data_IF_786226380947
#
_entry.id   IF_786226380947
#
_cell.length_a   1.000
_cell.length_b   1.000
_cell.length_c   1.000
_cell.angle_alpha   90.00
_cell.angle_beta   90.00
_cell.angle_gamma   90.00
#
_symmetry.space_group_name_H-M   'P 1'
#
loop_
_entity.id
_entity.type
_entity.pdbx_description
1 polymer ?
#
# COMPACT_ATOMS: atom_id res chain seq x y z
N UNK A 1 22.60 -8.36 -18.30
CA UNK A 1 24.00 -8.92 -17.82
C UNK A 1 24.06 -8.97 -16.47
N UNK A 2 24.13 -7.96 -15.68
CA UNK A 2 24.09 -8.21 -13.80
C UNK A 2 22.89 -8.91 -13.11
N UNK A 3 22.04 -8.86 -13.86
CA UNK A 3 20.43 -9.50 -13.14
C UNK A 3 20.45 -10.89 -13.83
N UNK A 4 20.89 -11.31 -14.99
CA UNK A 4 21.22 -12.67 -15.48
C UNK A 4 21.46 -13.52 -14.85
N UNK A 5 23.41 -12.62 -14.21
CA UNK A 5 23.93 -13.65 -13.69
C UNK A 5 23.46 -13.79 -12.29
N UNK A 6 22.62 -12.78 -11.46
CA UNK A 6 22.04 -13.07 -10.14
C UNK A 6 20.96 -14.19 -10.62
N UNK A 7 20.38 -14.34 -11.25
CA UNK A 7 19.32 -15.18 -11.57
C UNK A 7 20.17 -16.62 -11.76
N UNK A 8 21.16 -16.32 -12.56
CA UNK A 8 21.77 -17.82 -12.60
C UNK A 8 22.08 -18.48 -11.06
N UNK A 9 23.18 -17.47 -10.52
CA UNK A 9 23.53 -17.62 -8.59
C UNK A 9 21.99 -18.06 -8.16
N UNK A 10 21.29 -17.56 -8.26
CA UNK A 10 20.25 -18.00 -7.06
C UNK A 10 19.39 -19.12 -7.48
N UNK A 11 19.48 -19.56 -9.00
CA UNK A 11 18.68 -20.79 -9.28
C UNK A 11 19.72 -21.70 -8.57
N UNK A 12 21.21 -21.92 -8.94
CA UNK A 12 22.04 -22.83 -7.95
C UNK A 12 21.89 -22.76 -6.72
N UNK A 13 22.09 -21.94 -6.23
CA UNK A 13 21.45 -21.61 -4.52
C UNK A 13 20.26 -22.72 -3.93
N UNK A 14 19.17 -22.33 -5.46
CA UNK A 14 18.10 -23.17 -4.68
C UNK A 14 18.25 -24.41 -5.07
N UNK A 15 18.80 -24.81 -5.73
CA UNK A 15 19.10 -26.41 -6.29
C UNK A 15 19.41 -26.79 -5.29
N UNK A 16 20.71 -26.20 -5.16
CA UNK A 16 21.60 -26.58 -3.53
C UNK A 16 20.69 -27.00 -2.31
N UNK A 17 19.88 -26.06 -1.83
CA UNK A 17 18.79 -25.60 -0.93
C UNK A 17 17.73 -26.91 -1.26
N UNK A 18 17.13 -27.34 -1.98
CA UNK A 18 16.30 -28.18 -2.63
C UNK A 18 16.87 -29.74 -2.28
N UNK A 19 18.11 -29.56 -2.54
CA UNK A 19 18.73 -31.18 -2.58
C UNK A 19 19.34 -31.51 -0.89
N UNK A 20 19.83 -30.76 -0.21
CA UNK A 20 19.63 -30.43 0.97
C UNK A 20 18.41 -30.70 1.91
N UNK A 21 17.55 -30.39 1.47
CA UNK A 21 15.98 -31.03 1.92
C UNK A 21 15.32 -32.21 1.12
N UNK A 22 16.60 -32.92 0.50
CA UNK A 22 15.91 -34.16 -0.20
C UNK A 22 15.21 -34.33 -0.90
N UNK A 23 15.10 -32.77 -1.42
CA UNK A 23 14.27 -33.39 -2.62
C UNK A 23 14.92 -33.93 -4.01
N UNK A 24 14.24 -34.89 -4.90
CA UNK A 24 14.94 -35.72 -5.44
C UNK A 24 15.45 -34.67 -6.94
N UNK A 25 16.66 -34.76 -7.25
CA UNK A 25 17.14 -33.80 -8.95
C UNK A 25 16.25 -34.45 -9.72
N UNK A 26 15.63 -35.55 -10.09
CA UNK A 26 14.84 -36.18 -11.31
C UNK A 26 13.80 -35.77 -11.33
N UNK A 27 12.94 -35.35 -10.08
CA UNK A 27 11.55 -34.60 -10.22
C UNK A 27 11.42 -33.48 -10.15
N UNK A 28 13.03 -32.66 -10.46
CA UNK A 28 12.50 -30.88 -10.34
C UNK A 28 12.72 -30.95 -12.01
N UNK A 29 11.82 -29.88 -12.60
CA UNK A 29 11.40 -29.21 -13.82
C UNK A 29 11.87 -28.12 -13.80
N UNK A 30 12.85 -27.30 -14.19
CA UNK A 30 13.22 -26.28 -14.46
C UNK A 30 11.88 -25.60 -15.11
N UNK A 31 12.00 -23.99 -14.85
CA UNK A 31 10.73 -23.14 -14.91
C UNK A 31 11.49 -21.75 -15.67
N UNK A 32 10.38 -20.39 -15.34
CA UNK A 32 11.01 -19.07 -15.44
C UNK A 32 10.23 -18.51 -14.73
N UNK A 33 9.99 -17.59 -14.20
CA UNK A 33 9.13 -16.45 -13.35
C UNK A 33 9.85 -15.18 -13.34
N UNK A 34 8.83 -14.20 -13.76
CA UNK A 34 9.10 -13.04 -14.25
C UNK A 34 10.23 -12.33 -12.89
N UNK A 35 9.48 -12.78 -11.65
CA UNK A 35 10.57 -12.42 -10.45
C UNK A 35 12.32 -13.12 -10.05
N UNK A 36 12.00 -14.40 -10.97
CA UNK A 36 13.37 -14.82 -11.04
C UNK A 36 13.49 -16.53 -11.05
N UNK A 37 14.54 -17.40 -11.05
CA UNK A 37 14.18 -18.61 -11.08
C UNK A 37 13.05 -19.00 -10.25
N UNK A 38 12.56 -20.23 -11.00
CA UNK A 38 11.27 -21.70 -10.54
C UNK A 38 11.69 -22.39 -11.36
N UNK A 39 11.65 -23.67 -9.83
CA UNK A 39 10.97 -24.88 -10.00
C UNK A 39 9.87 -25.76 -10.00
N UNK A 40 9.22 -26.48 -10.46
CA UNK A 40 8.27 -27.35 -9.73
C UNK A 40 9.13 -28.84 -9.09
N UNK A 41 8.98 -29.04 -8.29
CA UNK A 41 9.53 -30.28 -7.39
C UNK A 41 8.80 -31.41 -6.85
N UNK A 42 8.11 -32.73 -6.81
CA UNK A 42 7.47 -33.36 -6.29
C UNK A 42 5.94 -32.47 -6.41
N UNK A 43 5.44 -31.87 -7.31
CA UNK A 43 4.16 -31.58 -7.33
C UNK A 43 3.95 -30.10 -6.41
N UNK A 44 4.89 -29.20 -6.06
CA UNK A 44 5.45 -28.46 -5.02
C UNK A 44 5.68 -27.36 -6.25
N UNK A 45 5.14 -26.00 -6.43
CA UNK A 45 6.17 -25.04 -7.44
C UNK A 45 7.51 -24.23 -5.84
N UNK A 46 8.54 -24.16 -6.38
CA UNK A 46 9.44 -23.21 -6.09
C UNK A 46 9.65 -21.89 -6.80
N UNK A 47 9.46 -20.41 -6.27
CA UNK A 47 9.77 -19.20 -6.66
C UNK A 47 10.96 -18.64 -6.04
N UNK A 48 12.38 -18.06 -6.48
CA UNK A 48 13.19 -17.33 -6.00
C UNK A 48 12.25 -15.53 -6.43
N UNK A 49 12.52 -15.16 -5.49
CA UNK A 49 12.31 -13.56 -6.04
C UNK A 49 13.80 -12.97 -6.03
N UNK A 50 14.07 -12.42 -6.65
CA UNK A 50 15.50 -11.58 -7.31
C UNK A 50 15.33 -10.21 -7.80
N UNK A 51 14.04 -9.80 -8.74
CA UNK A 51 13.43 -8.79 -8.76
C UNK A 51 12.44 -8.50 -8.86
N UNK A 52 11.67 -7.43 -8.84
CA UNK A 52 10.18 -7.06 -8.35
C UNK A 52 10.03 -7.00 -6.89
N UNK A 53 10.90 -7.25 -5.75
CA UNK A 53 10.32 -7.78 -4.50
C UNK A 53 8.73 -7.02 -3.70
N UNK A 54 8.75 -5.97 -4.25
CA UNK A 54 7.22 -5.39 -3.90
C UNK A 54 6.44 -6.71 -4.37
N UNK A 55 6.52 -7.05 -5.49
CA UNK A 55 5.05 -7.99 -6.32
C UNK A 55 5.26 -9.09 -5.96
N UNK A 56 6.44 -9.69 -5.54
CA UNK A 56 6.56 -10.81 -5.53
C UNK A 56 5.97 -12.21 -4.99
N UNK A 57 5.13 -11.95 -3.92
CA UNK A 57 3.73 -12.61 -3.85
C UNK A 57 2.80 -12.67 -4.60
N UNK A 58 2.34 -11.45 -5.68
CA UNK A 58 1.72 -11.40 -6.76
C UNK A 58 1.67 -12.24 -7.91
N UNK A 59 3.08 -11.96 -8.09
CA UNK A 59 3.23 -12.50 -9.99
C UNK A 59 3.92 -14.47 -9.18
N UNK A 60 4.18 -14.60 -7.83
CA UNK A 60 4.36 -15.89 -7.67
C UNK A 60 2.94 -16.96 -7.40
N UNK A 61 1.67 -16.29 -6.92
CA UNK A 61 0.77 -16.99 -7.27
C UNK A 61 -0.29 -16.96 -8.76
N UNK A 62 0.64 -15.81 -9.94
CA UNK A 62 0.05 -15.64 -11.08
C UNK A 62 0.90 -17.22 -11.87
N UNK A 63 2.19 -16.99 -11.42
CA UNK A 63 2.88 -18.50 -11.92
C UNK A 63 2.49 -19.31 -11.43
N UNK A 64 2.44 -19.62 -10.11
CA UNK A 64 1.72 -20.95 -9.66
C UNK A 64 0.47 -21.08 -10.44
N UNK A 65 -0.58 -20.48 -10.86
CA UNK A 65 -1.86 -21.04 -11.21
C UNK A 65 -1.56 -21.00 -13.04
N UNK A 66 -0.43 -19.87 -13.42
CA UNK A 66 -0.64 -20.50 -14.83
C UNK A 66 0.29 -22.13 -14.98
N UNK A 67 0.78 -22.77 -14.06
CA UNK A 67 1.73 -24.40 -14.07
C UNK A 67 0.53 -25.32 -13.11
N UNK A 68 -0.78 -24.54 -12.66
CA UNK A 68 -1.16 -25.73 -12.04
C UNK A 68 -0.89 -26.20 -11.23
N UNK A 69 0.00 -25.51 -10.02
CA UNK A 69 0.75 -25.80 -8.50
C UNK A 69 -0.06 -25.09 -7.39
N UNK A 70 -0.52 -26.64 -6.30
CA UNK A 70 -1.67 -26.22 -5.74
C UNK A 70 -0.90 -25.66 -4.20
N UNK A 71 0.50 -25.60 -4.31
CA UNK A 71 1.71 -25.81 -2.73
C UNK A 71 3.02 -24.37 -3.65
N UNK A 72 2.46 -23.32 -2.79
CA UNK A 72 3.41 -22.50 -3.64
C UNK A 72 4.86 -22.40 -2.40
N UNK A 73 5.97 -22.16 -2.63
CA UNK A 73 7.07 -21.86 -1.85
C UNK A 73 7.61 -20.86 -2.47
N UNK A 74 7.70 -18.91 -1.91
CA UNK A 74 8.47 -18.20 -2.14
C UNK A 74 9.60 -18.04 -1.55
N UNK A 75 10.59 -18.19 -2.40
CA UNK A 75 11.73 -17.60 -1.36
C UNK A 75 12.35 -15.67 -1.66
N UNK A 76 12.47 -15.39 -0.26
CA UNK A 76 12.55 -14.13 -0.49
C UNK A 76 13.74 -13.52 0.76
N UNK A 77 14.54 -12.63 0.16
CA UNK A 77 15.30 -12.15 1.67
C UNK A 77 14.86 -10.88 2.06
N UNK A 78 14.07 -10.25 1.67
CA UNK A 78 13.56 -8.78 2.03
C UNK A 78 11.92 -8.87 2.27
N UNK A 79 11.48 -8.67 3.10
CA UNK A 79 10.57 -8.25 4.23
C UNK A 79 9.51 -9.89 4.03
N UNK A 80 10.43 -10.96 3.87
CA UNK A 80 9.75 -11.76 3.79
C UNK A 80 8.38 -12.36 5.42
N UNK A 81 8.36 -12.03 6.56
CA UNK A 81 8.20 -12.14 7.59
C UNK A 81 6.37 -11.12 7.31
N UNK A 82 6.48 -10.17 6.16
CA UNK A 82 4.90 -9.41 6.32
C UNK A 82 4.94 -10.23 4.79
N UNK A 83 5.51 -10.53 3.85
CA UNK A 83 4.79 -11.53 2.82
C UNK A 83 4.09 -12.80 3.87
N UNK A 84 4.87 -13.34 4.60
CA UNK A 84 4.47 -14.49 4.87
C UNK A 84 3.28 -14.29 5.77
N UNK A 85 3.23 -13.46 6.65
CA UNK A 85 1.58 -12.54 7.10
C UNK A 85 0.69 -12.83 5.51
N UNK A 86 1.02 -12.29 4.59
CA UNK A 86 -0.18 -12.20 3.63
C UNK A 86 -0.23 -12.73 3.07
N UNK A 87 0.61 -14.24 2.76
CA UNK A 87 -0.05 -15.13 2.32
C UNK A 87 -1.29 -16.35 2.79
N UNK A 88 -1.55 -15.64 4.14
CA UNK A 88 -3.31 -16.19 4.70
C UNK A 88 -4.23 -15.82 4.18
N UNK A 89 -4.34 -14.74 2.99
CA UNK A 89 -5.02 -14.10 2.62
C UNK A 89 -5.50 -15.02 1.39
N UNK A 90 -4.70 -15.57 0.69
CA UNK A 90 -5.18 -16.51 -0.32
C UNK A 90 -5.24 -18.14 -0.26
N UNK A 91 -6.47 -18.43 -1.12
CA UNK A 91 -6.28 -19.67 -0.61
C UNK A 91 -5.61 -20.93 -1.14
N UNK A 92 -4.61 -20.69 -2.05
CA UNK A 92 -3.58 -21.55 -2.17
C UNK A 92 -2.82 -21.39 -1.28
N UNK A 93 -2.10 -22.67 -0.56
CA UNK A 93 -1.22 -22.98 0.31
C UNK A 93 0.25 -22.45 -0.07
N UNK A 94 0.71 -21.17 0.30
CA UNK A 94 2.12 -20.59 0.43
C UNK A 94 2.77 -20.70 1.60
N UNK A 95 4.20 -20.83 1.00
CA UNK A 95 5.15 -20.89 2.44
C UNK A 95 6.26 -19.80 1.99
N UNK A 96 6.81 -18.91 2.85
CA UNK A 96 7.95 -18.39 2.49
C UNK A 96 9.23 -18.25 3.24
N UNK A 97 10.50 -18.52 2.15
CA UNK A 97 11.57 -19.01 2.96
C UNK A 97 12.20 -17.83 2.70
N UNK A 98 13.32 -17.25 3.56
CA UNK A 98 14.59 -16.77 3.99
C UNK A 98 15.97 -17.76 3.27
N UNK A 99 16.95 -17.01 3.11
CA UNK A 99 18.21 -18.26 3.42
C UNK A 99 18.95 -17.62 4.58
N UNK A 100 19.22 -18.60 5.28
CA UNK A 100 20.51 -18.64 6.78
C UNK A 100 21.16 -19.54 6.07
N UNK A 101 22.89 -19.41 5.91
CA UNK A 101 23.93 -19.91 5.69
C UNK A 101 23.86 -20.73 4.40
N UNK A 102 22.92 -20.42 3.35
CA UNK A 102 22.88 -21.46 2.47
C UNK A 102 21.88 -22.45 2.97
N UNK A 103 20.64 -22.38 3.45
CA UNK A 103 19.69 -23.30 3.83
C UNK A 103 18.47 -22.59 4.08
N UNK A 104 17.40 -22.94 3.37
CA UNK A 104 16.08 -22.13 3.50
C UNK A 104 15.01 -22.49 4.97
N UNK A 105 15.76 -21.47 5.34
CA UNK A 105 14.53 -20.93 6.55
C UNK A 105 12.93 -20.45 6.65
N UNK A 106 12.21 -21.26 7.37
CA UNK A 106 10.48 -20.61 6.93
C UNK A 106 10.70 -19.18 7.71
N UNK A 107 10.02 -18.72 6.97
CA UNK A 107 10.22 -16.98 7.37
C UNK A 107 8.39 -16.90 8.28
N UNK A 108 8.97 -16.49 9.92
CA UNK A 108 7.74 -16.67 10.59
C UNK A 108 6.53 -15.11 10.11
N UNK A 109 5.39 -15.96 10.54
CA UNK A 109 4.40 -14.63 10.30
C UNK A 109 4.62 -13.38 11.00
N UNK A 110 4.56 -12.21 10.40
CA UNK A 110 4.86 -11.10 11.37
C UNK A 110 3.62 -10.55 11.85
N UNK A 111 3.25 -10.04 13.15
CA UNK A 111 2.19 -9.64 13.45
C UNK A 111 2.27 -8.26 12.88
N UNK A 112 0.53 -7.48 12.69
CA UNK A 112 0.41 -6.33 12.16
C UNK A 112 1.36 -4.88 13.22
N UNK A 113 1.71 -4.07 12.49
CA UNK A 113 2.16 -3.32 13.82
C UNK A 113 1.22 -2.57 14.58
N UNK A 114 1.59 -2.20 15.70
CA UNK A 114 0.62 -1.30 16.29
C UNK A 114 -0.08 -0.50 15.92
N UNK A 115 -1.10 0.41 16.52
CA UNK A 115 -1.96 1.22 16.05
C UNK A 115 -0.94 2.67 16.79
N UNK A 116 -0.80 2.92 16.07
CA UNK A 116 -0.21 4.26 16.88
C UNK A 116 -1.27 5.69 16.77
N UNK A 117 -1.52 5.79 17.91
CA UNK A 117 -2.30 7.06 18.17
C UNK A 117 -1.31 8.35 18.15
N UNK A 118 -2.10 9.31 17.84
CA UNK A 118 -2.15 11.04 17.47
C UNK A 118 -1.42 11.42 18.59
N UNK A 119 -0.29 12.37 19.25
CA UNK A 119 -0.17 12.73 20.63
C UNK A 119 -1.28 13.73 20.93
N UNK A 120 -1.78 13.97 22.05
CA UNK A 120 -2.89 14.95 22.50
C UNK A 120 -2.09 16.32 22.12
N UNK A 121 -1.02 16.59 22.05
CA UNK A 121 0.39 18.29 21.86
C UNK A 121 -0.27 17.85 20.16
N UNK A 122 -0.47 16.73 19.33
CA UNK A 122 -0.39 17.08 18.19
C UNK A 122 -2.00 17.49 17.60
N UNK A 123 -2.60 16.80 18.39
CA UNK A 123 -4.54 16.61 18.46
C UNK A 123 -5.26 18.36 18.97
N UNK A 124 -4.49 19.38 19.23
CA UNK A 124 -4.45 20.45 19.59
C UNK A 124 -4.62 21.21 18.14
N UNK A 125 -4.08 20.93 17.21
CA UNK A 125 -4.33 21.86 15.92
C UNK A 125 -5.27 21.24 14.92
N UNK A 126 -5.95 20.13 15.59
CA UNK A 126 -6.86 19.51 14.72
C UNK A 126 -8.19 20.47 14.35
N UNK A 127 -8.53 21.19 15.37
CA UNK A 127 -9.92 22.20 14.88
C UNK A 127 -9.20 23.38 14.00
N UNK A 128 -7.51 24.02 13.93
CA UNK A 128 -7.38 25.06 13.41
C UNK A 128 -7.54 24.40 12.00
N UNK A 129 -6.51 23.11 12.01
CA UNK A 129 -6.61 22.14 10.42
C UNK A 129 -8.17 22.32 9.49
N UNK A 130 -9.16 22.15 10.57
CA UNK A 130 -10.49 22.06 10.08
C UNK A 130 -11.03 22.78 9.75
N UNK A 131 -10.77 24.65 10.61
CA UNK A 131 -11.34 25.58 10.44
C UNK A 131 -10.89 26.90 9.43
N UNK A 132 -9.43 25.97 8.55
CA UNK A 132 -9.02 26.48 7.42
C UNK A 132 -9.51 25.69 6.15
N UNK A 133 -10.72 24.87 6.23
CA UNK A 133 -11.12 24.25 4.78
C UNK A 133 -10.54 22.56 4.78
N UNK A 134 -9.12 22.56 5.72
CA UNK A 134 -8.54 21.54 5.09
C UNK A 134 -8.90 20.03 5.94
N UNK A 135 -9.20 18.75 5.67
CA UNK A 135 -9.30 17.80 5.59
C UNK A 135 -8.49 17.03 6.93
N UNK A 136 -8.92 16.93 8.05
CA UNK A 136 -7.73 16.24 8.75
C UNK A 136 -7.78 15.07 8.88
N UNK A 137 -6.16 14.79 8.86
CA UNK A 137 -6.17 13.11 8.47
C UNK A 137 -5.34 12.55 9.54
N UNK A 138 -5.36 11.19 10.06
CA UNK A 138 -4.81 10.65 11.10
C UNK A 138 -4.20 9.46 10.78
N UNK A 139 -2.95 9.35 10.91
CA UNK A 139 -2.37 7.73 10.10
C UNK A 139 -1.13 7.88 10.96
N UNK A 140 -0.94 6.41 11.58
CA UNK A 140 0.52 5.95 12.29
C UNK A 140 0.63 6.80 13.30
N UNK A 141 0.16 7.53 13.80
CA UNK A 141 0.55 8.95 15.15
C UNK A 141 0.91 9.92 14.88
N UNK A 142 0.59 10.24 12.94
CA UNK A 142 0.41 11.81 12.32
C UNK A 142 -0.46 12.29 12.15
N UNK A 143 -0.79 13.66 13.22
CA UNK A 143 -1.68 14.98 12.05
C UNK A 143 -1.37 14.77 11.23
N UNK A 144 -1.93 15.25 9.73
CA UNK A 144 -2.18 16.01 8.80
C UNK A 144 -3.25 16.54 8.41
N UNK A 145 -3.13 17.83 7.71
CA UNK A 145 -4.39 18.14 6.96
C UNK A 145 -4.06 17.93 5.30
N UNK A 146 -5.19 17.17 4.55
CA UNK A 146 -5.29 16.89 3.56
C UNK A 146 -5.98 17.68 2.01
N UNK A 147 -6.14 18.46 1.47
CA UNK A 147 -7.05 18.94 0.32
C UNK A 147 -6.96 18.05 -0.92
N UNK A 148 -8.30 17.80 -1.23
CA UNK A 148 -8.34 16.66 -1.99
C UNK A 148 -7.61 15.58 -2.01
N UNK A 149 -7.04 14.90 -0.99
CA UNK A 149 -6.02 14.12 -0.80
C UNK A 149 -4.59 14.32 -0.88
N UNK A 150 -4.42 15.14 -1.16
CA UNK A 150 -3.03 15.80 -0.97
C UNK A 150 -2.48 16.23 0.04
N UNK A 151 -1.64 15.82 0.78
CA UNK A 151 -0.83 16.90 2.25
C UNK A 151 -0.34 18.15 1.88
N UNK A 152 -0.98 19.38 2.54
CA UNK A 152 -0.54 20.14 2.45
C UNK A 152 0.24 20.68 3.78
N UNK A 153 -0.50 20.37 4.96
CA UNK A 153 0.38 20.35 6.29
C UNK A 153 0.58 18.92 7.18
N UNK A 154 1.46 19.29 8.03
CA UNK A 154 1.23 18.00 9.07
C UNK A 154 2.64 18.62 10.70
N UNK A 155 1.52 17.88 11.51
CA UNK A 155 2.20 18.69 12.67
C UNK A 155 3.36 17.49 13.00
N UNK A 156 4.49 18.10 13.72
CA UNK A 156 5.42 17.89 13.84
C UNK A 156 5.93 17.87 15.37
N UNK A 157 6.57 17.42 16.45
CA UNK A 157 7.46 17.56 17.20
C UNK A 157 8.58 18.62 16.93
N UNK A 158 8.80 19.44 17.81
CA UNK A 158 9.74 20.64 17.80
C UNK A 158 10.12 21.28 19.12
N UNK A 159 11.37 20.86 19.58
CA UNK A 159 11.62 21.13 21.06
C UNK A 159 12.02 22.41 21.04
N UNK A 160 12.06 23.26 20.06
CA UNK A 160 12.28 24.81 19.68
C UNK A 160 11.14 26.04 19.77
N UNK A 161 10.09 25.09 19.63
CA UNK A 161 9.01 25.73 19.62
C UNK A 161 8.17 25.70 21.20
N UNK A 162 7.98 26.94 21.62
CA UNK A 162 7.58 26.44 23.37
C UNK A 162 6.25 25.75 23.77
N UNK A 163 5.37 24.88 22.49
CA UNK A 163 4.74 23.79 22.78
C UNK A 163 5.16 22.96 22.72
N UNK A 164 6.46 22.70 22.10
CA UNK A 164 6.74 21.25 21.69
C UNK A 164 6.82 20.79 20.34
N UNK A 165 5.71 21.41 20.05
CA UNK A 165 5.32 21.07 18.59
C UNK A 165 5.01 22.40 17.91
N UNK A 166 4.71 22.35 16.23
CA UNK A 166 4.57 22.92 15.24
C UNK A 166 4.06 22.42 14.32
N UNK A 167 3.02 23.07 13.83
CA UNK A 167 2.47 22.79 12.06
C UNK A 167 3.58 23.28 11.46
N UNK A 168 3.53 22.55 10.33
CA UNK A 168 4.24 22.82 8.97
C UNK A 168 3.56 22.44 7.78
N UNK A 169 3.28 23.72 7.16
CA UNK A 169 2.89 24.16 5.89
C UNK A 169 3.73 23.98 4.62
N UNK A 170 3.19 22.94 3.76
CA UNK A 170 3.54 22.72 2.75
C UNK A 170 3.40 21.12 2.08
N UNK A 171 3.57 21.06 1.01
CA UNK A 171 3.90 19.78 -0.40
C UNK A 171 5.13 18.82 0.07
N UNK A 172 5.48 17.78 0.85
CA UNK A 172 6.15 16.99 1.56
C UNK A 172 7.35 18.12 1.95
N UNK A 173 8.60 17.56 2.56
CA UNK A 173 9.10 18.10 3.31
C UNK A 173 10.48 18.98 2.65
N UNK A 174 10.37 18.83 1.29
CA UNK A 174 11.53 20.27 1.00
C UNK A 174 10.46 21.56 0.80
N UNK A 175 9.39 21.49 0.81
CA UNK A 175 8.36 22.20 0.51
C UNK A 175 8.37 22.83 1.61
N UNK A 176 8.01 21.86 3.05
CA UNK A 176 7.84 22.58 4.10
C UNK A 176 9.14 23.35 4.71
N UNK A 177 10.11 22.85 4.24
CA UNK A 177 11.28 23.31 4.75
C UNK A 177 11.35 25.04 4.14
N UNK A 178 11.19 24.74 2.77
CA UNK A 178 11.07 26.33 2.20
C UNK A 178 10.31 27.73 2.79
N UNK A 179 8.68 26.84 2.95
CA UNK A 179 7.83 27.55 3.75
C UNK A 179 8.16 28.03 4.40
N UNK A 180 9.03 27.74 5.61
CA UNK A 180 9.44 28.12 7.40
C UNK A 180 10.28 28.95 6.36
N UNK A 181 11.18 29.21 5.89
CA UNK A 181 12.66 29.88 5.12
C UNK A 181 12.17 31.43 5.03
N UNK A 182 11.01 30.77 4.19
CA UNK A 182 10.35 32.47 3.72
C UNK A 182 9.56 33.53 4.70
N UNK A 183 8.59 32.53 5.40
CA UNK A 183 7.36 32.80 6.54
C UNK A 183 8.01 32.38 7.94
N UNK A 184 8.65 31.95 8.06
CA UNK A 184 9.43 32.26 9.71
C UNK A 184 8.97 30.72 10.30
N UNK A 185 8.85 30.91 11.60
CA UNK A 185 9.14 29.15 12.36
C UNK A 185 7.67 28.95 12.50
N UNK A 186 6.42 30.24 12.69
CA UNK A 186 5.29 30.12 13.35
C UNK A 186 4.29 30.26 12.21
N UNK A 187 3.63 28.70 11.44
CA UNK A 187 2.63 28.67 10.76
C UNK A 187 1.36 29.29 11.62
N UNK A 188 0.65 30.22 10.29
CA UNK A 188 -0.53 30.74 10.99
C UNK A 188 -1.60 30.17 9.93
N UNK A 189 -2.98 30.12 10.67
CA UNK A 189 -4.36 29.84 9.96
C UNK A 189 -4.65 30.89 8.82
N UNK A 190 -4.15 31.79 8.66
CA UNK A 190 -4.02 32.30 7.10
C UNK A 190 -3.43 31.99 6.22
N UNK A 191 -2.18 31.38 6.73
CA UNK A 191 -1.08 30.93 5.80
C UNK A 191 -1.41 29.24 5.19
N UNK A 192 -2.26 29.12 6.00
CA UNK A 192 -3.23 26.79 5.70
C UNK A 192 -3.83 27.77 4.46
N UNK A 193 -5.10 28.52 5.09
CA UNK A 193 -6.24 29.07 4.31
C UNK A 193 -5.49 29.66 2.74
N UNK A 194 -4.76 30.43 3.15
CA UNK A 194 -4.16 30.65 1.53
C UNK A 194 -3.63 29.40 0.90
N UNK A 195 -2.58 28.65 0.93
CA UNK A 195 -2.26 27.31 0.49
C UNK A 195 -3.48 26.36 0.52
N UNK A 196 -4.26 26.18 1.27
CA UNK A 196 -5.24 25.05 0.59
C UNK A 196 -6.45 25.69 -0.36
N UNK A 197 -6.65 26.84 -0.25
CA UNK A 197 -7.34 27.25 -1.19
C UNK A 197 -6.63 27.28 -2.66
N UNK A 198 -4.94 28.15 -2.77
CA UNK A 198 -4.28 27.96 -4.07
C UNK A 198 -4.64 26.08 -4.24
N UNK A 199 -3.68 25.12 -3.41
CA UNK A 199 -3.91 24.15 -3.91
C UNK A 199 -5.51 22.86 -4.58
N UNK A 200 -6.48 23.92 -3.94
CA UNK A 200 -7.75 23.30 -3.88
C UNK A 200 -8.34 24.05 -5.27
N UNK A 201 -7.76 25.09 -6.22
CA UNK A 201 -8.09 25.55 -7.50
C UNK A 201 -7.25 24.81 -8.25
N UNK A 202 -6.23 23.92 -7.93
CA UNK A 202 -5.12 24.05 -9.36
C UNK A 202 -5.48 22.40 -9.23
N UNK A 203 -5.97 21.86 -8.14
CA UNK A 203 -6.45 20.30 -7.81
C UNK A 203 -7.88 20.21 -8.83
N UNK A 204 -8.93 21.15 -8.42
CA UNK A 204 -10.35 20.97 -8.88
C UNK A 204 -10.34 21.14 -10.81
N UNK A 205 -9.38 21.79 -11.53
CA UNK A 205 -9.23 22.01 -12.48
C UNK A 205 -8.54 20.73 -13.25
N UNK A 206 -9.67 19.91 -14.13
CA UNK A 206 -8.96 18.54 -14.95
C UNK A 206 -8.06 19.26 -15.66
N UNK A 207 -8.16 20.13 -16.01
CA UNK A 207 -7.36 20.46 -17.10
C UNK A 207 -5.65 20.88 -17.04
N UNK A 208 -5.78 21.08 -15.49
CA UNK A 208 -4.76 21.56 -14.62
C UNK A 208 -3.39 21.05 -15.72
N UNK A 209 -2.11 21.37 -15.84
CA UNK A 209 -1.10 20.65 -16.12
C UNK A 209 -0.18 20.83 -14.72
N UNK A 210 -0.09 21.17 -13.85
CA UNK A 210 0.54 21.53 -12.28
C UNK A 210 0.98 20.18 -12.03
N UNK A 211 2.15 19.84 -11.40
CA UNK A 211 2.27 18.81 -10.55
C UNK A 211 1.41 18.51 -9.68
N UNK A 212 0.91 20.00 -8.99
CA UNK A 212 0.05 19.45 -7.67
C UNK A 212 -1.37 19.06 -8.00
N UNK A 213 -2.06 19.10 -9.12
CA UNK A 213 -2.91 17.88 -9.57
C UNK A 213 -2.63 16.47 -9.76
N UNK A 214 -1.68 16.21 -10.32
CA UNK A 214 -1.46 14.55 -10.46
C UNK A 214 -0.84 14.11 -9.05
N UNK A 215 -0.12 14.71 -8.06
CA UNK A 215 0.30 13.67 -7.18
C UNK A 215 -0.85 13.57 -6.09
N UNK A 216 -0.36 12.04 -5.63
CA UNK A 216 -1.68 11.28 -4.37
C UNK A 216 -3.01 11.17 -5.47
N UNK A 217 -2.86 10.57 -6.35
CA UNK A 217 -4.51 10.37 -6.78
C UNK A 217 -4.85 9.08 -6.25
N UNK A 218 -3.92 8.10 -5.51
CA UNK A 218 -5.02 7.41 -4.65
C UNK A 218 -5.55 7.66 -3.54
N UNK A 219 -5.20 9.28 -3.18
CA UNK A 219 -5.62 9.94 -1.72
C UNK A 219 -6.79 10.76 -2.38
N UNK A 220 -6.58 11.07 -3.84
CA UNK A 220 -7.38 11.70 -4.35
C UNK A 220 -8.55 11.21 -4.35
N UNK A 221 -8.88 9.80 -5.17
CA UNK A 221 -9.71 8.48 -4.87
C UNK A 221 -10.58 8.53 -3.77
N UNK A 222 -9.53 8.11 -2.58
CA UNK A 222 -10.49 8.37 -0.95
C UNK A 222 -11.13 9.25 -1.04
N UNK A 223 -10.85 10.75 -1.42
CA UNK A 223 -11.27 12.15 -0.81
C UNK A 223 -12.49 12.29 -1.61
N UNK A 224 -12.98 11.75 -2.43
CA UNK A 224 -13.70 11.33 -3.84
C UNK A 224 -14.93 10.57 -3.12
N UNK A 225 -14.39 8.93 -2.66
CA UNK A 225 -15.40 8.10 -1.96
C UNK A 225 -15.81 8.81 -0.90
N UNK A 226 -14.84 9.49 -0.14
CA UNK A 226 -15.64 10.16 1.50
C UNK A 226 -16.68 11.14 1.36
N UNK A 227 -16.66 12.11 -0.19
CA UNK A 227 -17.64 12.79 -0.38
C UNK A 227 -18.62 11.81 -1.15
N UNK A 228 -18.79 11.00 -1.84
CA UNK A 228 -19.84 10.18 -2.28
C UNK A 228 -19.58 8.78 -1.82
N UNK A 229 -20.04 7.85 -0.67
CA UNK A 229 -19.78 6.72 0.06
C UNK A 229 -20.50 5.74 -1.14
N UNK A 230 -21.22 6.22 -1.80
CA UNK A 230 -22.52 5.19 -2.48
C UNK A 230 -21.88 4.49 -4.08
N UNK A 231 -20.85 5.41 -4.14
CA UNK A 231 -19.86 4.98 -5.21
C UNK A 231 -19.60 3.52 -5.07
N UNK A 232 -19.23 3.20 -3.68
CA UNK A 232 -18.42 1.48 -3.31
C UNK A 232 -19.37 0.98 -2.28
N UNK A 233 -21.13 1.24 -2.70
CA UNK A 233 -22.34 1.17 -1.91
C UNK A 233 -21.81 1.31 -0.42
N UNK A 234 -21.49 1.77 0.15
CA UNK A 234 -21.24 2.49 1.41
C UNK A 234 -22.42 3.78 1.61
N UNK A 235 -22.48 3.74 2.43
CA UNK A 235 -23.62 4.60 3.46
C UNK A 235 -22.85 5.85 3.83
N UNK A 236 -21.72 5.54 4.54
CA UNK A 236 -20.84 5.88 5.36
C UNK A 236 -19.20 5.73 4.95
N UNK A 237 -18.21 6.36 4.62
CA UNK A 237 -16.59 6.27 4.90
C UNK A 237 -15.67 7.31 5.55
N UNK A 238 -14.79 6.60 6.02
CA UNK A 238 -13.75 7.24 7.01
C UNK A 238 -13.03 7.10 6.53
N UNK A 239 -11.46 7.64 6.58
CA UNK A 239 -10.33 7.22 6.67
C UNK A 239 -10.00 6.44 7.31
N UNK A 240 -9.06 5.26 6.75
CA UNK A 240 -8.32 4.48 8.01
C UNK A 240 -6.90 4.50 7.37
N UNK A 241 -6.21 3.71 8.44
CA UNK A 241 -4.73 3.83 8.68
C UNK A 241 -4.55 1.88 8.00
N UNK A 242 -3.57 2.89 6.43
CA UNK A 242 -3.39 1.73 5.53
C UNK A 242 -2.02 0.66 5.99
N UNK A 243 -1.23 -0.77 5.89
CA UNK A 243 -0.76 -1.35 6.53
C UNK A 243 0.22 -1.10 6.63
N UNK A 244 0.33 -0.57 5.74
CA UNK A 244 2.03 0.53 5.28
C UNK A 244 2.14 2.19 4.96
N UNK A 245 3.22 2.29 6.08
CA UNK A 245 3.74 4.00 6.19
C UNK A 245 4.15 3.80 4.71
N UNK A 246 3.02 5.31 4.48
CA UNK A 246 4.13 5.79 3.60
C UNK A 246 5.05 6.68 3.59
N UNK A 247 6.08 6.97 3.07
CA UNK A 247 6.82 7.75 3.42
C UNK A 247 7.80 8.96 2.77
N UNK A 248 7.10 9.39 1.58
CA UNK A 248 7.33 10.54 0.34
C UNK A 248 5.99 10.75 -0.62
N UNK A 249 5.93 11.93 -0.87
CA UNK A 249 4.64 12.39 -1.29
C UNK A 249 4.67 12.04 -2.69
N UNK A 250 5.72 11.65 -2.90
CA UNK A 250 5.40 11.11 -4.87
C UNK A 250 5.33 9.52 -4.88
N UNK A 251 5.91 8.43 -3.52
CA UNK A 251 5.47 7.48 -3.93
C UNK A 251 3.62 7.13 -4.37
N UNK A 252 3.36 5.95 -4.92
CA UNK A 252 2.17 5.48 -5.56
C UNK A 252 1.77 4.41 -4.37
N UNK A 253 1.46 4.48 -3.02
CA UNK A 253 1.36 3.97 -1.90
C UNK A 253 -0.26 4.08 -1.46
N UNK A 254 -1.09 2.63 -1.79
CA UNK A 254 -2.47 2.80 -1.69
C UNK A 254 -2.54 3.29 -0.45
N UNK A 255 -3.94 3.80 -0.23
CA UNK A 255 -4.45 4.24 0.73
C UNK A 255 -5.76 4.01 0.98
N UNK A 256 -6.20 4.03 2.41
CA UNK A 256 -7.40 3.31 2.54
C UNK A 256 -8.91 3.83 3.61
N UNK A 257 -9.76 3.68 3.18
CA UNK A 257 -11.17 4.06 4.19
C UNK A 257 -11.73 2.89 4.51
N UNK A 258 -12.34 2.87 5.41
CA UNK A 258 -13.53 2.13 5.99
C UNK A 258 -14.56 2.50 6.26
N UNK A 259 -15.51 1.80 6.31
CA UNK A 259 -16.91 2.27 5.83
C UNK A 259 -18.25 1.19 6.48
N UNK A 260 -19.42 1.36 6.47
CA UNK A 260 -20.85 0.32 6.48
C UNK A 260 -21.26 0.80 5.36
N UNK A 261 -22.40 -0.67 5.16
CA UNK A 261 -23.25 -0.26 3.96
C UNK A 261 -24.43 -0.11 4.82
N UNK A 262 -25.59 0.06 4.12
CA UNK A 262 -27.36 -0.09 4.27
C UNK A 262 -27.47 -1.35 5.22
N UNK A 263 -27.01 -2.55 5.02
CA UNK A 263 -27.28 -3.71 5.80
C UNK A 263 -26.34 -3.66 6.78
N UNK A 264 -25.52 -2.99 7.46
CA UNK A 264 -24.64 -2.76 8.09
C UNK A 264 -23.54 -3.63 8.54
N UNK A 265 -23.23 -4.27 7.03
CA UNK A 265 -22.09 -4.78 7.05
C UNK A 265 -21.15 -3.87 6.83
N UNK A 266 -19.84 -4.36 7.23
CA UNK A 266 -18.21 -3.64 6.58
C UNK A 266 -17.45 -3.33 5.68
N UNK A 267 -17.04 -2.31 4.92
CA UNK A 267 -16.41 -2.48 3.62
C UNK A 267 -14.71 -1.83 4.31
N UNK A 268 -13.79 -2.14 3.62
CA UNK A 268 -12.51 -1.59 3.62
C UNK A 268 -12.38 -1.40 1.82
N UNK A 269 -12.39 0.11 1.89
CA UNK A 269 -11.91 0.05 0.33
C UNK A 269 -9.93 0.56 0.33
N UNK A 270 -9.34 -0.15 -0.76
CA UNK A 270 -7.93 0.29 -1.26
C UNK A 270 -8.21 0.91 -2.03
N UNK A 271 -7.21 2.09 -2.30
CA UNK A 271 -7.03 2.85 -3.35
C UNK A 271 -6.04 2.84 -4.13
N UNK A 272 -5.84 2.57 -5.39
CA UNK A 272 -4.65 2.99 -5.79
C UNK A 272 -4.64 4.30 -7.12
N UNK A 273 -3.84 4.30 -7.58
CA UNK A 273 -3.43 5.31 -9.11
C UNK A 273 -3.21 4.72 -10.14
N UNK A 274 -2.48 3.73 -9.95
CA UNK A 274 -1.63 2.76 -10.93
C UNK A 274 -2.03 1.27 -11.03
N UNK A 275 -1.57 0.75 -12.00
CA UNK A 275 -1.98 -1.04 -12.37
C UNK A 275 -0.74 -1.43 -11.25
N UNK A 276 -1.13 -1.47 -10.07
CA UNK A 276 -0.43 -2.15 -8.94
C UNK A 276 -0.50 -3.92 -8.94
N UNK A 277 0.28 -5.12 -9.06
CA UNK A 277 -0.17 -5.88 -8.85
C UNK A 277 -0.10 -6.68 -7.29
N UNK A 278 0.19 -5.60 -6.66
CA UNK A 278 0.23 -6.20 -5.07
C UNK A 278 -1.00 -5.14 -4.18
N UNK A 279 -2.01 -4.41 -5.26
CA UNK A 279 -2.97 -3.56 -4.40
C UNK A 279 -3.63 -4.74 -3.60
N UNK A 280 -4.15 -6.37 -4.37
CA UNK A 280 -4.52 -6.94 -3.66
C UNK A 280 -4.17 -7.61 -2.83
N UNK A 281 -2.78 -8.10 -2.27
CA UNK A 281 -2.55 -8.40 -0.98
C UNK A 281 -2.26 -7.32 0.16
N UNK A 282 -2.32 -6.18 -0.01
CA UNK A 282 -2.17 -4.92 0.31
C UNK A 282 -3.56 -4.63 0.84
N UNK A 283 -4.78 -4.69 0.18
CA UNK A 283 -6.55 -4.53 -0.06
C UNK A 283 -6.91 -5.62 1.69
N UNK A 284 -6.23 -7.08 1.11
CA UNK A 284 -6.38 -8.01 1.88
C UNK A 284 -5.25 -7.85 3.70
N UNK A 285 -4.67 -7.04 3.69
CA UNK A 285 -3.90 -7.10 4.44
C UNK A 285 -4.45 -5.82 5.35
N UNK A 286 -5.13 -5.05 4.85
CA UNK A 286 -5.66 -3.51 5.11
C UNK A 286 -6.89 -4.27 5.92
N UNK A 287 -8.02 -4.80 5.34
CA UNK A 287 -9.13 -5.64 5.19
C UNK A 287 -8.63 -6.34 6.78
N UNK A 288 -7.89 -7.12 6.91
CA UNK A 288 -7.41 -8.12 8.27
C UNK A 288 -6.58 -7.34 9.30
N UNK A 289 -6.62 -6.21 9.14
CA UNK A 289 -6.15 -5.27 10.30
C UNK A 289 -7.35 -4.27 10.87
N UNK A 290 -7.89 -3.85 9.88
CA UNK A 290 -9.33 -2.97 10.63
C UNK A 290 -10.54 -3.68 10.34
N UNK A 291 -10.64 -4.76 9.73
CA UNK A 291 -12.07 -5.33 10.12
C UNK A 291 -11.89 -6.44 9.18
N UNK A 292 -11.59 -7.92 9.65
CA UNK A 292 -11.20 -8.65 9.01
C UNK A 292 -12.30 -9.85 8.15
N UNK A 293 -13.66 -9.42 8.81
CA UNK A 293 -14.94 -9.76 8.41
C UNK A 293 -15.69 -8.82 7.20
N UNK A 294 -15.29 -7.74 6.66
CA UNK A 294 -15.24 -6.84 6.11
C UNK A 294 -15.07 -7.23 4.42
N UNK A 295 -16.05 -6.58 3.48
CA UNK A 295 -15.93 -7.04 2.38
C UNK A 295 -14.82 -5.93 1.53
N UNK A 296 -13.86 -6.47 0.98
CA UNK A 296 -13.06 -5.83 0.30
C UNK A 296 -12.89 -5.33 -1.22
N UNK A 297 -13.20 -3.92 -1.28
CA UNK A 297 -13.00 -3.13 -2.90
C UNK A 297 -12.03 -2.48 -3.01
N UNK A 298 -11.27 -3.39 -4.04
CA UNK A 298 -10.28 -2.58 -4.88
C UNK A 298 -10.75 -1.13 -5.51
N UNK A 299 -10.17 0.01 -5.31
CA UNK A 299 -10.39 1.33 -6.32
C UNK A 299 -9.39 2.02 -6.75
N UNK A 300 -9.79 2.35 -8.10
CA UNK A 300 -8.30 2.49 -9.28
C UNK A 300 -9.20 3.58 -10.44
N UNK A 301 -7.49 4.42 -10.79
CA UNK A 301 -8.17 4.99 -12.03
C UNK A 301 -8.45 3.95 -12.97
N UNK A 302 -9.47 4.54 -14.27
CA UNK A 302 -10.00 3.67 -15.42
C UNK A 302 -8.67 3.20 -15.78
N UNK A 303 -8.98 1.85 -16.73
CA UNK A 303 -8.02 0.90 -17.24
C UNK A 303 -6.60 0.29 -16.71
N UNK A 304 -6.86 0.93 -15.32
CA UNK A 304 -5.45 0.03 -13.87
C UNK A 304 -5.96 -1.22 -13.51
N UNK A 305 -7.25 -1.62 -13.65
CA UNK A 305 -7.20 -2.89 -13.23
C UNK A 305 -7.57 -3.52 -14.02
N UNK A 306 -6.33 -4.27 -14.30
CA UNK A 306 -6.11 -5.50 -15.43
C UNK A 306 -6.68 -6.82 -15.18
N UNK A 307 -6.70 -7.49 -15.99
CA UNK A 307 -7.04 -9.17 -16.18
C UNK A 307 -6.23 -9.72 -14.36
N UNK A 308 -5.01 -9.96 -14.63
CA UNK A 308 -3.80 -10.51 -13.78
C UNK A 308 -4.51 -9.71 -12.14
N UNK A 309 -4.69 -8.40 -12.13
CA UNK A 309 -5.09 -7.81 -10.68
C UNK A 309 -6.56 -8.55 -10.11
N UNK A 310 -7.77 -8.54 -11.45
CA UNK A 310 -9.21 -9.18 -11.01
C UNK A 310 -8.88 -10.51 -10.60
N UNK A 311 -7.74 -11.39 -11.34
CA UNK A 311 -7.32 -12.89 -11.15
C UNK A 311 -7.43 -12.83 -9.26
N UNK A 312 -5.88 -12.17 -9.21
CA UNK A 312 -5.49 -12.17 -8.30
C UNK A 312 -6.38 -11.86 -6.95
N UNK A 313 -7.61 -11.32 -7.27
CA UNK A 313 -8.68 -10.41 -6.26
C UNK A 313 -9.33 -11.82 -6.03
N UNK A 314 -9.82 -12.83 -6.94
CA UNK A 314 -10.39 -14.06 -6.92
C UNK A 314 -9.47 -15.15 -6.28
N UNK A 315 -8.19 -14.90 -6.19
CA UNK A 315 -7.72 -15.98 -5.31
C UNK A 315 -7.53 -15.62 -3.75
N UNK A 316 -7.87 -14.86 -3.37
CA UNK A 316 -8.31 -14.33 -1.99
C UNK A 316 -9.15 -15.08 -1.71
N UNK A 317 -9.23 -15.73 -0.33
CA UNK A 317 -9.78 -17.00 0.58
C UNK A 317 -11.04 -16.12 0.51
N UNK A 318 -11.61 -14.68 0.98
CA UNK A 318 -12.48 -13.90 0.59
C UNK A 318 -12.59 -13.06 -0.44
N UNK A 319 -12.58 -12.87 -1.70
CA UNK A 319 -12.16 -12.35 -3.19
C UNK A 319 -12.65 -11.17 -3.13
N UNK A 320 -12.04 -10.21 -3.73
CA UNK A 320 -12.30 -8.80 -3.90
C UNK A 320 -12.50 -8.21 -5.07
N UNK A 321 -13.82 -7.15 -4.62
CA UNK A 321 -14.39 -6.78 -5.92
C UNK A 321 -13.64 -5.44 -6.39
N UNK A 322 -14.02 -5.10 -7.64
CA UNK A 322 -12.90 -3.75 -8.01
C UNK A 322 -13.88 -2.55 -8.53
N UNK A 323 -13.50 -1.49 -8.78
CA UNK A 323 -14.50 -0.47 -8.98
C UNK A 323 -13.54 0.85 -9.76
N UNK A 324 -13.43 0.84 -10.62
CA UNK A 324 -12.66 1.97 -11.68
C UNK A 324 -13.61 3.63 -11.45
N UNK A 325 -13.16 4.50 -11.19
CA UNK A 325 -13.48 5.98 -10.73
C UNK A 325 -12.71 6.81 -11.69
N UNK A 326 -12.67 8.26 -11.96
CA UNK A 326 -11.91 9.18 -12.59
C UNK A 326 -11.75 10.20 -11.29
N UNK A 327 -10.25 10.41 -10.87
CA UNK A 327 -10.09 11.40 -10.29
C UNK A 327 -10.65 12.50 -9.84
N UNK A 328 -10.98 13.04 -10.84
CA UNK A 328 -11.78 14.10 -10.60
C UNK A 328 -13.61 13.60 -10.49
N UNK A 329 -14.27 14.20 -9.85
CA UNK A 329 -15.80 14.27 -10.15
C UNK A 329 -16.22 15.00 -11.14
N UNK A 330 -17.75 14.60 -11.70
CA UNK A 330 -18.58 15.32 -12.43
C UNK A 330 -19.13 16.24 -11.54
#
# INVERSE_FOLDING_TARGET
MQSDQRRRLEAVRLASALAKRGVDSSSVVESTCAIGPAVIADGAGWVVAVEHERHALAVAHLWAESHGVDHLHLVTDVNAEVIARRTRYFARATTVWGYADNVLVEAHRAEHEPDRNVPVSHEHFASLIADCGVDVVREHGVLSGEVLGLEICRVVDDPTSPDGVRLEIGVGVHDRETFRLVHGAVATGEQLMDVARTVSEIRKDPAAQHPLARLALERRLRSRLLASPNLVGATRLSVAEPPVVRTNVKDAVPCVAMGVRADGSKVVVACTSIADLDVVSFGADARDRLAGDAELVVVSLPGNVTPSIRRLGEMLQRPATFCELEAHGD
#
